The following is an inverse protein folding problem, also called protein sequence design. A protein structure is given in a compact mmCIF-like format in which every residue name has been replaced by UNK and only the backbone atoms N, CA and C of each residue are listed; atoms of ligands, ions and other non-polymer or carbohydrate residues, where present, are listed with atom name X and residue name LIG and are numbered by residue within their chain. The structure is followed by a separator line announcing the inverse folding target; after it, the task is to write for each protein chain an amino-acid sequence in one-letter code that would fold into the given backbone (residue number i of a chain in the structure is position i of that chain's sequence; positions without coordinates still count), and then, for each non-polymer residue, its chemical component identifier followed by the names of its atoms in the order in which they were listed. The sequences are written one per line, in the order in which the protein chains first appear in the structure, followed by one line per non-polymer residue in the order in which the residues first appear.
data_IF_384723806194
#
_entry.id   IF_384723806194
#
_cell.length_a   1.000
_cell.length_b   1.000
_cell.length_c   1.000
_cell.angle_alpha   90.00
_cell.angle_beta   90.00
_cell.angle_gamma   90.00
#
_symmetry.space_group_name_H-M   'P 1'
#
loop_
_entity.id
_entity.type
_entity.pdbx_description
1 polymer ?
#
# COMPACT_ATOMS: atom_id res chain seq x y z
N UNK A 1 6.20 -16.94 -12.05
CA UNK A 1 6.21 -15.62 -11.42
C UNK A 1 6.26 -15.07 -10.12
N UNK A 2 6.73 -14.36 -9.34
CA UNK A 2 6.98 -14.22 -8.14
C UNK A 2 5.92 -13.12 -7.67
N UNK A 3 5.56 -12.83 -6.34
CA UNK A 3 4.54 -12.06 -5.96
C UNK A 3 5.12 -11.11 -4.87
N UNK A 4 4.15 -10.28 -5.31
CA UNK A 4 5.26 -8.67 -4.88
C UNK A 4 4.50 -8.92 -3.39
N UNK A 5 5.08 -8.48 -2.25
CA UNK A 5 4.87 -8.37 -0.89
C UNK A 5 5.17 -7.52 -0.32
N UNK A 6 4.10 -6.65 0.40
CA UNK A 6 3.86 -5.32 0.79
C UNK A 6 3.95 -5.68 2.37
N UNK A 7 4.46 -5.44 3.40
CA UNK A 7 4.86 -5.53 4.89
C UNK A 7 4.86 -4.24 5.36
N UNK A 8 5.58 -3.26 5.00
CA UNK A 8 5.95 -1.79 5.40
C UNK A 8 5.58 -0.81 4.51
N UNK A 9 5.81 0.66 4.99
CA UNK A 9 5.75 1.52 4.06
C UNK A 9 6.67 1.95 3.28
N UNK A 10 7.96 1.21 3.73
CA UNK A 10 9.09 1.10 3.30
C UNK A 10 8.93 0.37 1.87
N UNK A 11 7.83 -0.62 2.06
CA UNK A 11 7.92 -1.55 0.70
C UNK A 11 6.79 -0.89 -0.04
N UNK A 12 5.82 -0.25 0.19
CA UNK A 12 4.98 0.50 -0.29
C UNK A 12 5.50 1.41 -1.04
N UNK A 13 6.47 2.18 -0.87
CA UNK A 13 7.18 3.12 -1.49
C UNK A 13 8.09 2.64 -3.09
N UNK A 14 8.61 1.48 -2.37
CA UNK A 14 9.65 0.71 -3.02
C UNK A 14 9.13 0.08 -4.44
N UNK A 15 7.67 -0.24 -3.88
CA UNK A 15 6.93 -1.13 -5.34
C UNK A 15 5.91 0.24 -5.56
N UNK A 16 6.21 1.38 -5.71
CA UNK A 16 4.67 2.65 -6.55
C UNK A 16 5.04 2.77 -7.60
N UNK A 17 5.61 2.70 -8.14
CA UNK A 17 5.83 2.56 -9.77
C UNK A 17 5.03 1.10 -10.31
N UNK A 18 4.25 0.39 -9.42
CA UNK A 18 4.02 -0.55 -10.11
C UNK A 18 2.49 -0.67 -9.95
N UNK A 19 2.39 0.57 -8.73
CA UNK A 19 0.95 0.79 -8.53
C UNK A 19 0.25 1.89 -9.59
N UNK A 20 -0.89 1.48 -9.93
CA UNK A 20 -2.02 2.82 -10.81
C UNK A 20 -1.58 3.92 -9.94
N UNK A 21 -1.32 5.13 -10.82
CA UNK A 21 -1.46 6.42 -9.73
C UNK A 21 -2.61 6.39 -9.00
N UNK A 22 -3.38 6.44 -9.65
CA UNK A 22 -5.00 6.69 -8.85
C UNK A 22 -5.65 5.91 -7.25
N UNK A 23 -4.39 5.09 -7.63
CA UNK A 23 -4.98 3.78 -6.35
C UNK A 23 -3.59 4.28 -5.42
N UNK A 24 -2.51 4.59 -5.52
CA UNK A 24 -1.20 4.97 -5.13
C UNK A 24 -1.69 6.49 -4.09
N UNK A 25 -2.35 7.08 -5.02
CA UNK A 25 -2.96 8.57 -4.08
C UNK A 25 -4.29 8.41 -3.09
N UNK A 26 -4.91 7.33 -3.74
CA UNK A 26 -6.04 7.16 -2.37
C UNK A 26 -5.13 6.31 -1.23
N UNK A 27 -4.21 5.51 -1.55
CA UNK A 27 -3.80 4.78 -0.11
C UNK A 27 -2.64 5.35 0.29
N UNK A 28 -2.08 6.61 -0.01
CA UNK A 28 -1.13 7.71 0.49
C UNK A 28 -2.09 8.43 1.30
N UNK A 29 -3.44 8.82 0.76
CA UNK A 29 -4.24 9.81 1.24
C UNK A 29 -4.32 9.44 2.64
N UNK A 30 -5.25 7.90 2.85
CA UNK A 30 -5.66 6.90 3.85
C UNK A 30 -4.37 6.99 4.82
N UNK A 31 -3.46 6.68 4.55
CA UNK A 31 -2.26 6.33 5.02
C UNK A 31 -2.22 7.98 6.23
N UNK A 32 -1.80 8.99 5.66
CA UNK A 32 -1.76 10.43 5.27
C UNK A 32 -2.54 10.62 6.84
N UNK A 33 -3.68 10.78 6.67
CA UNK A 33 -4.48 11.00 7.00
C UNK A 33 -4.84 10.44 8.53
N UNK A 34 -5.05 9.20 8.39
CA UNK A 34 -4.67 8.30 9.70
C UNK A 34 -3.44 8.41 10.97
N UNK A 35 -2.02 9.21 10.10
CA UNK A 35 -0.97 9.69 10.76
C UNK A 35 -1.55 10.78 11.35
N UNK A 36 -1.91 11.52 10.61
CA UNK A 36 -2.44 13.35 11.59
C UNK A 36 -3.07 12.97 12.33
N UNK A 37 -4.08 12.06 12.44
CA UNK A 37 -4.66 11.65 13.69
C UNK A 37 -4.42 11.43 14.55
N UNK A 38 -3.08 11.27 15.03
CA UNK A 38 -2.48 10.39 15.54
C UNK A 38 -2.29 8.61 15.77
N UNK A 39 -2.75 8.11 14.93
CA UNK A 39 -2.68 6.99 14.68
C UNK A 39 -0.95 6.04 14.30
N UNK A 40 -0.84 4.90 14.82
CA UNK A 40 0.58 4.44 14.69
C UNK A 40 0.35 3.92 13.22
N UNK A 41 1.66 3.90 12.61
CA UNK A 41 1.96 3.04 11.38
C UNK A 41 2.08 1.69 11.64
N UNK A 42 1.90 0.90 12.95
CA UNK A 42 2.08 -0.17 13.17
C UNK A 42 0.56 -0.95 13.04
N UNK A 43 -0.73 -0.02 13.08
CA UNK A 43 -2.00 -0.61 13.09
C UNK A 43 -2.04 -1.20 12.25
N UNK A 44 -3.31 -2.18 12.48
CA UNK A 44 -3.84 -2.86 11.75
C UNK A 44 -4.65 -2.08 10.45
N UNK A 45 -5.16 -0.87 10.89
CA UNK A 45 -5.33 0.10 9.75
C UNK A 45 -4.53 0.13 8.71
N UNK A 46 -3.43 0.56 8.76
CA UNK A 46 -2.17 0.64 7.59
C UNK A 46 -1.91 -0.59 7.53
N UNK A 47 -2.00 -1.87 8.07
CA UNK A 47 -1.69 -3.17 7.21
C UNK A 47 -2.85 -2.92 6.27
N UNK A 48 -3.94 -2.70 6.23
CA UNK A 48 -5.15 -2.96 5.37
C UNK A 48 -4.60 -2.60 4.52
N UNK A 49 -4.49 -0.92 4.79
CA UNK A 49 -3.71 -0.71 2.97
C UNK A 49 -2.29 -1.05 2.84
N UNK A 50 -1.47 -1.50 2.91
CA UNK A 50 -0.26 -2.32 2.70
C UNK A 50 -0.89 -3.43 1.78
N UNK A 51 -1.91 -4.15 2.23
CA UNK A 51 -1.84 -5.39 1.86
C UNK A 51 -2.98 -5.51 0.15
N UNK A 52 -3.67 -3.93 0.51
CA UNK A 52 -4.52 -3.93 -0.68
C UNK A 52 -3.43 -3.39 -2.27
N UNK A 53 -3.06 -2.97 -1.73
CA UNK A 53 -1.74 -2.52 -2.70
C UNK A 53 -0.97 -3.47 -3.12
N UNK A 54 -0.57 -4.67 -2.22
CA UNK A 54 -0.05 -5.68 -2.64
C UNK A 54 -0.94 -6.63 -3.73
N UNK A 55 -2.06 -6.73 -3.44
CA UNK A 55 -3.27 -7.27 -4.02
C UNK A 55 -3.02 -6.47 -5.47
N UNK A 56 -3.38 -5.15 -5.31
CA UNK A 56 -3.68 -4.29 -6.52
C UNK A 56 -2.35 -4.84 -7.62
N UNK A 57 -1.15 -4.93 -7.21
CA UNK A 57 0.06 -4.91 -7.89
C UNK A 57 0.10 -6.58 -8.28
N UNK A 58 -0.27 -7.41 -7.65
CA UNK A 58 -0.53 -8.83 -8.10
C UNK A 58 -1.63 -9.29 -8.73
N UNK A 59 -2.49 -8.60 -8.89
CA UNK A 59 -4.01 -8.68 -10.01
C UNK A 59 -3.56 -7.90 -11.11
N UNK A 60 -2.94 -6.72 -11.21
CA UNK A 60 -2.61 -6.35 -12.61
C UNK A 60 -1.29 -6.93 -13.13
N UNK A 61 -0.33 -7.46 -12.43
CA UNK A 61 0.94 -8.07 -12.72
C UNK A 61 0.91 -9.97 -13.28
N UNK A 62 -0.58 -10.49 -12.94
CA UNK A 62 -0.75 -11.56 -12.84
C UNK A 62 -1.46 -12.13 -14.80
N UNK A 63 -0.68 -12.29 -15.14
CA UNK A 63 -1.31 -12.90 -16.22
C UNK A 63 -0.67 -14.11 -16.93
#
# INVERSE_FOLDING_TARGET
MSKVVINSLEDLVNNSCNIPLNVMADINSRITDWIARGGNENDPYIMQQLKYAERVINLTNSN
#
